data_IF_113333454873
#
_entry.id   IF_113333454873
#
_cell.length_a   1.000
_cell.length_b   1.000
_cell.length_c   1.000
_cell.angle_alpha   90.00
_cell.angle_beta   90.00
_cell.angle_gamma   90.00
#
_symmetry.space_group_name_H-M   'P 1'
#
loop_
_entity.id
_entity.type
_entity.pdbx_description
1 polymer ?
#
# COMPACT_ATOMS: atom_id res chain seq x y z
N UNK A 1 -26.72 16.24 -1.28
CA UNK A 1 -26.64 15.45 -0.55
C UNK A 1 -25.09 15.29 0.00
N UNK A 2 -24.29 15.61 -1.47
CA UNK A 2 -22.67 15.39 -1.04
C UNK A 2 -22.19 16.30 -0.75
N UNK A 3 -22.80 17.82 -1.31
CA UNK A 3 -21.90 18.76 -0.49
C UNK A 3 -22.43 19.17 0.87
N UNK A 4 -23.68 18.73 0.95
CA UNK A 4 -23.74 18.76 2.74
C UNK A 4 -22.25 18.02 3.63
N UNK A 5 -22.35 16.82 3.02
CA UNK A 5 -21.23 15.55 3.41
C UNK A 5 -19.80 16.50 3.83
N UNK A 6 -19.41 16.96 3.12
CA UNK A 6 -18.44 17.70 2.72
C UNK A 6 -17.77 18.97 3.67
N UNK A 7 -19.05 19.47 3.57
CA UNK A 7 -19.25 21.01 4.85
C UNK A 7 -18.92 20.33 6.27
N UNK A 8 -20.03 18.98 6.50
CA UNK A 8 -19.73 18.48 7.89
C UNK A 8 -18.20 17.71 8.19
N UNK A 9 -17.28 17.86 7.35
CA UNK A 9 -15.98 17.24 7.18
C UNK A 9 -15.25 18.36 7.72
N UNK A 10 -15.01 19.70 7.20
CA UNK A 10 -14.32 20.62 7.28
C UNK A 10 -14.45 21.55 8.57
N UNK A 11 -15.83 21.40 9.37
CA UNK A 11 -16.25 21.51 10.93
C UNK A 11 -15.40 20.62 11.96
N UNK A 12 -14.49 20.05 11.72
CA UNK A 12 -14.13 18.77 12.24
C UNK A 12 -12.80 18.48 12.63
N UNK A 13 -11.90 19.76 11.84
CA UNK A 13 -10.40 19.40 11.69
C UNK A 13 -10.20 20.12 12.77
N UNK A 14 -9.53 19.87 13.77
CA UNK A 14 -8.97 20.88 14.84
C UNK A 14 -7.95 22.00 14.23
N UNK A 15 -7.76 23.14 14.47
CA UNK A 15 -7.20 24.49 13.95
C UNK A 15 -5.53 24.29 13.78
N UNK A 16 -5.27 23.49 14.42
CA UNK A 16 -3.41 23.55 14.65
C UNK A 16 -3.32 22.03 13.11
N UNK A 17 -4.23 21.20 12.77
CA UNK A 17 -3.88 20.34 11.78
C UNK A 17 -4.09 21.05 10.46
N UNK A 18 -5.30 22.09 10.42
CA UNK A 18 -5.61 23.12 9.15
C UNK A 18 -4.50 24.42 8.65
N UNK A 19 -3.82 24.55 10.00
CA UNK A 19 -2.77 25.36 9.82
C UNK A 19 -1.15 24.67 9.13
N UNK A 20 -1.31 23.37 10.38
CA UNK A 20 0.21 22.51 8.89
C UNK A 20 -0.44 22.36 7.65
N UNK A 21 -1.55 22.05 7.24
CA UNK A 21 -1.93 21.75 6.09
C UNK A 21 -1.70 22.40 5.03
N UNK A 22 -2.33 24.08 5.67
CA UNK A 22 -1.85 25.40 4.66
C UNK A 22 -0.47 25.44 4.26
N UNK A 23 0.62 24.93 5.41
CA UNK A 23 1.81 25.35 4.82
C UNK A 23 2.22 23.93 3.88
N UNK A 24 2.00 22.53 4.11
CA UNK A 24 1.97 21.88 2.96
C UNK A 24 1.52 21.86 1.26
N UNK A 25 0.97 22.61 1.18
CA UNK A 25 -0.10 23.07 0.09
C UNK A 25 1.23 23.18 -1.30
N UNK A 26 0.94 22.61 -2.12
CA UNK A 26 2.13 22.76 -3.42
C UNK A 26 1.77 23.93 -3.85
N UNK A 27 2.79 24.86 -4.67
CA UNK A 27 2.74 26.06 -5.20
C UNK A 27 1.71 25.90 -6.29
N UNK A 28 0.49 26.90 -6.31
CA UNK A 28 -0.45 27.15 -7.23
C UNK A 28 0.10 27.17 -9.16
N UNK A 29 -0.11 26.21 -9.48
CA UNK A 29 -0.32 26.32 -10.68
C UNK A 29 -1.73 25.83 -11.42
N UNK A 30 -2.27 26.57 -12.34
CA UNK A 30 -3.93 26.95 -12.28
C UNK A 30 -4.09 25.73 -13.38
N UNK A 31 -4.31 24.71 -12.76
CA UNK A 31 -4.62 23.09 -13.61
C UNK A 31 -5.49 22.39 -12.38
N UNK A 32 -6.96 21.73 -12.55
CA UNK A 32 -7.19 20.54 -11.43
C UNK A 32 -5.92 20.28 -10.76
N UNK A 33 -5.58 20.13 -9.37
CA UNK A 33 -4.56 19.67 -8.72
C UNK A 33 -4.77 18.14 -8.88
N UNK A 34 -3.95 17.42 -9.50
CA UNK A 34 -4.07 15.90 -9.61
C UNK A 34 -3.54 15.51 -8.34
N UNK A 35 -4.27 14.67 -8.10
CA UNK A 35 -3.79 13.95 -6.58
C UNK A 35 -2.21 13.35 -6.94
N UNK A 36 -1.55 13.66 -5.29
CA UNK A 36 -0.25 13.13 -5.67
C UNK A 36 -0.47 11.42 -5.31
N UNK A 37 0.24 10.56 -5.58
CA UNK A 37 0.20 9.24 -5.41
C UNK A 37 -1.29 8.58 -5.60
N UNK A 38 -2.75 9.59 -5.92
CA UNK A 38 -3.71 8.78 -6.35
C UNK A 38 -4.09 8.82 -4.59
N UNK A 39 -3.98 9.82 -4.14
CA UNK A 39 -4.90 10.08 -2.81
C UNK A 39 -4.86 11.61 -2.12
N UNK A 40 -6.31 11.70 -2.34
CA UNK A 40 -7.01 12.95 -1.71
C UNK A 40 -6.82 12.97 -0.10
N UNK A 41 -6.30 14.30 0.29
CA UNK A 41 -6.56 14.55 1.37
C UNK A 41 -7.24 15.50 1.58
N UNK A 42 -8.59 15.22 2.59
CA UNK A 42 -9.57 15.68 2.87
C UNK A 42 -10.73 16.24 2.01
N UNK A 43 -10.63 14.85 0.98
CA UNK A 43 -11.06 14.99 -0.19
C UNK A 43 -10.71 16.40 -1.26
N UNK A 44 -9.21 17.14 -1.15
CA UNK A 44 -8.59 17.44 -1.79
C UNK A 44 -7.33 17.04 -2.58
N UNK A 45 -7.20 17.70 -3.63
CA UNK A 45 -5.96 17.00 -4.41
C UNK A 45 -4.65 18.43 -4.31
N UNK A 46 -3.60 18.09 -4.68
CA UNK A 46 -2.71 19.18 -4.29
C UNK A 46 -1.66 19.36 -3.09
N UNK A 47 -1.75 18.54 -1.72
CA UNK A 47 -0.63 18.23 -1.08
C UNK A 47 0.45 17.29 -1.37
N UNK A 48 1.30 17.54 -0.65
CA UNK A 48 2.78 16.53 -1.31
C UNK A 48 2.11 15.29 0.01
N UNK A 49 1.68 14.25 -1.33
CA UNK A 49 1.37 12.82 -0.68
C UNK A 49 2.79 11.92 -0.84
N UNK A 50 3.43 10.65 0.33
CA UNK A 50 4.12 9.77 0.32
C UNK A 50 3.12 8.63 0.96
N UNK A 51 3.43 7.64 -0.10
CA UNK A 51 2.82 6.27 0.50
C UNK A 51 4.06 5.90 1.51
N UNK A 52 3.88 5.33 2.95
CA UNK A 52 4.75 4.89 3.60
C UNK A 52 5.11 3.57 3.41
N UNK A 53 6.43 3.27 2.92
CA UNK A 53 7.66 1.99 3.09
C UNK A 53 6.93 0.91 3.65
N UNK A 54 6.72 1.05 5.06
CA UNK A 54 6.30 0.11 6.35
C UNK A 54 5.17 -0.47 5.98
N UNK A 55 4.14 -0.14 5.44
CA UNK A 55 3.32 -1.13 4.94
C UNK A 55 2.61 -0.73 3.41
N UNK A 56 3.58 0.09 2.64
CA UNK A 56 3.12 0.02 1.09
C UNK A 56 1.50 0.09 0.74
N UNK A 57 0.32 0.84 1.09
CA UNK A 57 -0.62 1.04 0.96
C UNK A 57 -0.99 1.08 -1.06
N UNK A 58 -1.86 0.09 -1.10
CA UNK A 58 -2.04 0.21 -2.61
C UNK A 58 -3.81 0.33 -2.73
N UNK A 59 -4.37 1.08 -3.80
CA UNK A 59 -6.09 1.20 -4.13
C UNK A 59 -6.56 0.50 -3.09
N UNK A 60 -7.58 0.63 -3.02
CA UNK A 60 -8.75 -0.39 -1.94
C UNK A 60 -8.32 -0.76 -0.42
N UNK A 61 -6.90 -0.33 -0.13
CA UNK A 61 -6.36 -0.65 1.23
C UNK A 61 -7.13 0.26 2.27
N UNK A 62 -7.57 0.21 3.30
CA UNK A 62 -8.10 1.32 4.44
C UNK A 62 -6.76 2.03 4.61
N UNK A 63 -6.97 3.30 4.55
CA UNK A 63 -5.45 4.49 4.36
C UNK A 63 -5.68 5.84 5.41
N UNK A 64 -4.39 5.62 6.37
CA UNK A 64 -4.79 6.75 7.30
C UNK A 64 -3.73 8.01 7.04
N UNK A 65 -3.88 9.09 7.09
CA UNK A 65 -3.00 10.22 6.87
C UNK A 65 -2.06 10.41 8.28
N UNK A 66 -0.68 10.64 7.80
CA UNK A 66 -0.01 11.45 9.03
C UNK A 66 0.57 12.67 8.59
N UNK A 67 0.80 13.55 8.98
CA UNK A 67 1.14 15.02 8.74
C UNK A 67 2.33 15.08 9.37
N UNK A 68 3.54 15.09 8.49
CA UNK A 68 4.87 15.20 8.32
C UNK A 68 5.75 16.37 8.80
N UNK A 69 6.76 16.79 9.59
CA UNK A 69 7.28 18.31 9.54
C UNK A 69 8.15 18.63 8.43
N UNK A 70 7.92 19.18 7.48
CA UNK A 70 8.34 19.56 6.03
C UNK A 70 8.35 18.80 4.94
N UNK A 71 7.66 17.63 5.48
CA UNK A 71 8.01 16.43 3.77
C UNK A 71 6.41 16.01 3.27
N UNK A 72 4.88 17.01 4.01
CA UNK A 72 3.84 16.26 3.68
C UNK A 72 2.97 15.64 4.13
N UNK A 73 2.22 14.68 3.46
CA UNK A 73 1.74 13.58 4.50
C UNK A 73 1.94 12.14 4.22
N UNK A 74 2.03 11.61 4.90
CA UNK A 74 2.56 10.13 5.20
C UNK A 74 1.46 9.51 4.85
N UNK A 75 1.06 8.56 4.11
CA UNK A 75 0.23 7.64 4.25
C UNK A 75 0.71 6.04 4.24
N UNK A 76 -0.79 5.64 5.19
CA UNK A 76 -0.18 4.13 6.00
C UNK A 76 -1.59 3.48 5.64
N UNK A 77 -1.71 2.22 5.73
CA UNK A 77 -2.06 1.39 5.92
C UNK A 77 -3.25 1.53 7.15
N UNK A 78 -4.35 1.48 7.76
CA UNK A 78 -4.83 1.94 8.89
C UNK A 78 -4.32 0.43 9.89
N UNK A 79 -4.31 -0.47 9.21
CA UNK A 79 -4.00 -1.96 10.30
C UNK A 79 -2.11 -1.80 10.33
N UNK A 80 -1.46 -0.55 9.89
CA UNK A 80 0.20 -0.69 10.14
C UNK A 80 0.71 -0.42 11.57
N UNK A 81 1.17 -1.30 11.96
CA UNK A 81 2.15 -1.30 13.38
C UNK A 81 2.26 -0.04 14.26
N UNK A 82 2.89 0.91 12.98
CA UNK A 82 3.70 2.19 12.96
C UNK A 82 2.37 3.36 13.38
N UNK A 83 1.23 3.00 13.06
CA UNK A 83 -0.24 3.57 13.14
C UNK A 83 -0.46 3.45 14.33
N UNK A 84 -0.98 2.30 14.53
CA UNK A 84 -1.69 1.18 15.78
C UNK A 84 -0.79 1.74 17.34
N UNK A 85 0.58 2.04 17.09
CA UNK A 85 1.62 2.15 18.17
C UNK A 85 1.62 3.42 18.46
N UNK A 86 1.52 4.67 17.19
CA UNK A 86 1.09 6.20 17.39
C UNK A 86 0.27 6.64 18.47
N UNK A 87 1.15 7.21 19.53
CA UNK A 87 0.35 8.04 20.66
C UNK A 87 -0.02 9.41 20.59
N UNK A 88 0.55 9.97 18.84
CA UNK A 88 0.59 10.95 18.76
C UNK A 88 -0.67 11.46 17.94
N UNK A 89 -2.28 11.35 18.16
CA UNK A 89 -3.45 11.84 17.40
C UNK A 89 -3.30 12.70 16.80
N UNK A 90 -3.03 13.82 17.41
CA UNK A 90 -2.79 15.13 16.67
C UNK A 90 -2.27 15.51 15.13
N UNK A 91 -1.85 14.70 14.48
CA UNK A 91 -1.65 14.93 13.21
C UNK A 91 -1.87 13.68 12.46
N UNK A 92 -3.34 12.93 12.09
CA UNK A 92 -4.09 12.38 11.59
C UNK A 92 -4.68 13.19 11.45
N UNK A 93 -4.93 12.58 9.98
CA UNK A 93 -5.83 13.33 8.82
C UNK A 93 -6.59 12.23 8.22
N UNK A 94 -7.52 12.96 7.69
CA UNK A 94 -8.72 11.69 6.83
C UNK A 94 -7.81 11.93 5.68
N UNK A 95 -7.65 10.71 4.43
CA UNK A 95 -6.98 10.86 3.27
C UNK A 95 -8.18 9.76 2.59
N UNK A 96 -8.12 9.45 1.18
CA UNK A 96 -9.13 8.67 0.76
C UNK A 96 -8.56 8.42 -0.63
N UNK A 97 -8.51 7.17 -1.20
CA UNK A 97 -7.95 7.06 -2.74
C UNK A 97 -8.71 8.02 -3.64
N UNK A 98 -8.14 8.15 -4.71
CA UNK A 98 -8.43 8.95 -5.89
C UNK A 98 -8.64 7.93 -7.00
N UNK A 99 -10.26 7.49 -6.83
CA UNK A 99 -10.41 6.81 -8.00
C UNK A 99 -10.50 7.04 -9.73
N UNK A 100 -9.79 6.59 -10.35
CA UNK A 100 -9.13 6.95 -11.37
C UNK A 100 -7.87 7.15 -12.44
N UNK A 101 -7.15 6.65 -11.53
CA UNK A 101 -5.39 6.56 -11.79
C UNK A 101 -5.31 5.03 -12.20
N UNK A 102 -5.16 4.58 -13.81
CA UNK A 102 -4.46 3.92 -13.93
C UNK A 102 -2.81 3.46 -13.85
N UNK A 103 -2.59 3.13 -12.57
CA UNK A 103 -1.41 3.43 -11.93
C UNK A 103 -1.21 1.43 -11.06
N UNK A 104 0.20 1.04 -11.88
CA UNK A 104 0.48 0.14 -11.05
C UNK A 104 1.48 0.14 -10.04
N UNK A 105 1.26 -0.90 -8.62
CA UNK A 105 1.68 -0.66 -7.49
C UNK A 105 2.39 -1.67 -7.07
N UNK A 106 3.60 -1.76 -6.53
CA UNK A 106 4.45 -2.93 -6.38
C UNK A 106 3.77 -3.52 -4.75
N UNK A 107 3.64 -4.46 -5.29
CA UNK A 107 3.25 -5.50 -3.39
C UNK A 107 4.11 -6.71 -2.85
N UNK A 108 5.09 -6.91 -1.65
CA UNK A 108 5.42 -8.37 -1.69
C UNK A 108 4.76 -9.05 -1.00
N UNK A 109 4.57 -9.99 -1.36
CA UNK A 109 4.14 -10.97 -0.21
C UNK A 109 5.12 -12.12 -0.35
N UNK A 110 4.76 -12.59 0.72
CA UNK A 110 5.60 -13.82 1.62
C UNK A 110 4.51 -14.94 1.31
N UNK A 111 5.26 -16.05 0.73
CA UNK A 111 4.82 -17.62 0.87
C UNK A 111 5.80 -18.20 1.69
N UNK A 112 5.19 -18.94 2.28
CA UNK A 112 6.04 -20.24 3.61
C UNK A 112 5.24 -21.89 2.26
N UNK A 113 5.87 -22.74 1.95
CA UNK A 113 5.71 -23.43 1.20
C UNK A 113 6.14 -25.08 1.38
N UNK A 114 6.47 -25.64 0.97
CA UNK A 114 7.00 -27.36 1.11
C UNK A 114 8.16 -27.06 0.19
N UNK A 115 9.75 -27.27 0.32
CA UNK A 115 10.72 -27.09 -0.01
C UNK A 115 11.03 -28.27 -1.12
N UNK A 116 9.80 -28.53 -2.55
CA UNK A 116 9.89 -29.81 -3.75
C UNK A 116 10.17 -29.34 -5.30
N UNK A 117 10.72 -30.19 -5.91
CA UNK A 117 10.59 -29.80 -7.01
C UNK A 117 9.44 -29.70 -7.74
N UNK A 118 9.29 -28.08 -8.51
CA UNK A 118 7.86 -27.60 -9.13
C UNK A 118 7.62 -26.54 -8.82
N UNK A 119 7.65 -26.70 -7.09
CA UNK A 119 6.86 -25.58 -6.38
C UNK A 119 6.84 -24.29 -6.78
N UNK A 120 8.33 -23.75 -6.95
CA UNK A 120 8.70 -22.18 -7.37
C UNK A 120 7.91 -22.37 -8.77
N UNK A 121 7.86 -23.47 -9.70
CA UNK A 121 7.37 -22.74 -11.09
C UNK A 121 5.71 -23.15 -10.74
N UNK A 122 4.85 -23.91 -9.71
CA UNK A 122 3.49 -23.57 -9.47
C UNK A 122 3.18 -22.37 -9.25
N UNK A 123 4.36 -21.68 -7.89
CA UNK A 123 3.64 -20.40 -7.29
C UNK A 123 3.42 -19.32 -8.35
N UNK A 124 4.61 -19.04 -9.86
CA UNK A 124 4.70 -18.33 -10.81
C UNK A 124 4.18 -18.58 -11.92
N UNK A 125 3.01 -19.79 -11.73
CA UNK A 125 2.26 -19.77 -13.05
C UNK A 125 0.74 -19.07 -12.68
N UNK A 126 0.23 -18.55 -11.17
CA UNK A 126 -0.95 -18.03 -10.64
C UNK A 126 -0.74 -16.72 -11.03
N UNK A 127 0.31 -15.35 -10.89
CA UNK A 127 0.18 -14.41 -10.99
C UNK A 127 0.72 -14.64 -12.31
N UNK A 128 0.89 -15.32 -13.22
CA UNK A 128 1.03 -15.17 -15.38
C UNK A 128 0.20 -15.54 -15.86
N UNK A 129 -0.66 -16.63 -15.32
CA UNK A 129 -2.02 -17.05 -15.71
C UNK A 129 -3.53 -15.45 -15.42
N UNK A 130 -3.01 -14.60 -14.30
CA UNK A 130 -3.91 -13.51 -13.86
C UNK A 130 -3.36 -12.29 -14.45
N UNK A 131 -1.85 -12.66 -15.56
CA UNK A 131 -1.43 -11.20 -16.00
C UNK A 131 -1.05 -10.31 -15.34
N UNK A 132 -0.52 -10.88 -13.83
CA UNK A 132 0.26 -10.07 -12.92
C UNK A 132 1.65 -9.55 -13.25
N UNK A 133 2.09 -8.81 -12.75
CA UNK A 133 3.31 -8.96 -13.45
C UNK A 133 4.30 -9.22 -12.16
N UNK A 134 5.62 -9.81 -12.25
CA UNK A 134 6.13 -10.20 -11.45
C UNK A 134 7.56 -9.08 -11.41
N UNK A 135 7.76 -8.39 -10.29
CA UNK A 135 8.86 -7.76 -9.85
C UNK A 135 10.16 -8.26 -9.87
N UNK A 136 9.63 -8.89 -8.57
CA UNK A 136 10.94 -9.69 -7.82
C UNK A 136 10.79 -11.04 -7.47
N UNK A 137 11.46 -11.78 -7.59
CA UNK A 137 11.03 -13.17 -6.78
C UNK A 137 12.96 -13.08 -6.45
N UNK A 138 12.39 -14.08 -4.61
CA UNK A 138 13.34 -14.59 -4.01
C UNK A 138 12.52 -15.88 -2.93
N UNK A 139 13.48 -16.66 -3.19
CA UNK A 139 13.23 -17.95 -2.72
C UNK A 139 14.34 -18.51 -2.05
N UNK A 140 14.33 -18.48 -0.42
CA UNK A 140 15.01 -19.35 0.23
C UNK A 140 15.09 -20.63 1.12
N UNK A 141 15.54 -21.60 0.72
CA UNK A 141 15.08 -23.10 1.19
C UNK A 141 15.56 -22.87 2.98
N UNK A 142 14.80 -23.46 3.51
CA UNK A 142 14.89 -23.68 4.84
C UNK A 142 15.10 -25.53 4.95
N UNK A 143 16.09 -26.06 4.83
CA UNK A 143 16.06 -27.43 4.51
C UNK A 143 16.31 -28.35 5.94
N UNK A 144 16.13 -27.69 7.22
CA UNK A 144 15.76 -28.33 8.27
C UNK A 144 14.29 -28.59 8.54
N UNK A 145 13.55 -28.18 7.38
CA UNK A 145 12.06 -28.25 7.85
C UNK A 145 11.79 -28.63 6.64
N UNK A 146 12.78 -28.76 5.20
CA UNK A 146 11.78 -29.22 4.09
C UNK A 146 10.75 -27.87 3.56
N UNK A 147 11.05 -26.62 4.10
CA UNK A 147 10.01 -25.58 3.65
C UNK A 147 11.01 -24.65 2.61
N UNK A 148 10.18 -23.95 2.23
CA UNK A 148 11.07 -22.96 1.19
C UNK A 148 10.24 -21.77 1.45
N UNK A 149 10.84 -20.25 2.18
CA UNK A 149 9.76 -19.26 2.26
C UNK A 149 10.26 -17.92 0.91
N UNK A 150 9.28 -18.37 -0.29
CA UNK A 150 9.28 -17.23 -0.86
C UNK A 150 8.57 -16.04 -1.06
N UNK A 151 9.75 -15.01 -1.48
CA UNK A 151 9.46 -13.45 -1.59
C UNK A 151 9.01 -13.43 -2.52
N UNK A 152 7.53 -12.99 -3.49
CA UNK A 152 7.16 -12.18 -4.81
C UNK A 152 6.48 -10.33 -4.44
N UNK A 153 7.49 -9.52 -5.24
CA UNK A 153 6.87 -8.05 -5.54
C UNK A 153 6.49 -8.52 -6.95
N UNK A 154 5.10 -8.23 -6.87
CA UNK A 154 4.04 -8.25 -7.74
C UNK A 154 3.46 -6.48 -8.48
N UNK A 155 3.46 -6.61 -9.55
CA UNK A 155 2.52 -5.05 -9.83
C UNK A 155 1.35 -5.33 -10.24
N UNK A 156 0.01 -4.23 -9.45
CA UNK A 156 -0.69 -4.91 -9.13
C UNK A 156 -2.00 -3.60 -9.13
N UNK A 157 -2.78 -3.32 -9.71
CA UNK A 157 -3.84 -2.09 -9.75
C UNK A 157 -4.39 -1.76 -8.63
N UNK A 158 -4.91 -2.31 -7.95
CA UNK A 158 -5.72 -2.32 -6.28
C UNK A 158 -5.63 -3.66 -5.68
N UNK A 159 -6.07 -3.56 -5.01
CA UNK A 159 -5.86 -4.80 -3.21
C UNK A 159 -6.98 -5.81 -3.68
N UNK A 160 -8.26 -5.82 -4.99
CA UNK A 160 -8.83 -7.06 -5.14
C UNK A 160 -7.80 -8.28 -6.29
N UNK A 161 -7.07 -7.66 -6.98
CA UNK A 161 -5.95 -8.12 -8.38
C UNK A 161 -4.78 -9.35 -7.00
N UNK A 162 -4.56 -8.37 -5.78
CA UNK A 162 -3.84 -9.04 -5.07
C UNK A 162 -4.39 -9.88 -4.34
N UNK A 163 -5.70 -9.62 -3.84
CA UNK A 163 -6.20 -10.85 -2.89
C UNK A 163 -6.55 -11.82 -3.63
N UNK A 164 -7.16 -11.84 -4.94
CA UNK A 164 -7.50 -13.02 -6.16
C UNK A 164 -5.77 -13.45 -6.16
N UNK A 165 -4.96 -13.19 -6.32
CA UNK A 165 -3.70 -13.87 -6.85
C UNK A 165 -3.07 -14.69 -4.72
N UNK A 166 -3.04 -14.05 -4.27
CA UNK A 166 -2.89 -14.62 -2.81
C UNK A 166 -4.13 -15.87 -2.43
N UNK A 167 -5.07 -15.32 -2.60
CA UNK A 167 -6.22 -16.80 -2.76
C UNK A 167 -6.44 -17.83 -3.48
N UNK A 168 -5.70 -17.72 -4.59
CA UNK A 168 -5.52 -19.05 -5.45
C UNK A 168 -3.93 -19.51 -5.10
N UNK A 169 -2.99 -18.83 -4.69
CA UNK A 169 -1.73 -19.39 -4.43
C UNK A 169 -2.09 -20.71 -3.17
N UNK A 170 -2.95 -19.79 -2.17
CA UNK A 170 -3.09 -20.50 -0.92
C UNK A 170 -4.14 -22.00 -0.96
N UNK A 171 -4.41 -21.92 -2.43
CA UNK A 171 -5.08 -23.45 -2.92
C UNK A 171 -4.23 -24.47 -3.76
N UNK A 172 -3.07 -23.55 -3.77
CA UNK A 172 -2.00 -24.71 -3.90
C UNK A 172 -1.68 -25.80 -3.08
N UNK A 173 -1.10 -27.18 -3.39
CA UNK A 173 -1.23 -27.80 -2.87
C UNK A 173 0.65 -27.90 -1.96
N UNK A 174 0.27 -28.30 -0.68
CA UNK A 174 2.20 -27.85 0.32
C UNK A 174 2.27 -26.33 0.18
N UNK A 175 0.91 -25.22 0.22
CA UNK A 175 1.55 -24.25 0.44
C UNK A 175 0.70 -24.41 1.72
N UNK A 176 1.52 -23.24 2.90
CA UNK A 176 1.35 -23.20 4.04
C UNK A 176 0.54 -21.95 4.49
N UNK A 177 1.28 -21.03 4.14
CA UNK A 177 0.67 -19.65 4.08
C UNK A 177 1.15 -18.66 3.28
N UNK A 178 0.49 -17.82 3.44
CA UNK A 178 0.78 -16.44 2.02
C UNK A 178 0.00 -15.68 2.67
N UNK A 179 0.77 -14.23 3.00
CA UNK A 179 0.91 -13.26 3.84
C UNK A 179 1.54 -11.74 2.63
N UNK A 180 0.88 -10.89 2.91
CA UNK A 180 1.51 -9.66 2.27
C UNK A 180 2.20 -9.25 3.30
N UNK A 181 3.68 -8.62 2.75
CA UNK A 181 4.71 -8.22 3.46
C UNK A 181 4.55 -7.16 3.97
N UNK A 182 4.56 -6.60 5.53
CA UNK A 182 4.85 -5.09 5.81
C UNK A 182 5.99 -4.35 5.49
N UNK A 183 6.38 -3.80 4.95
CA UNK A 183 7.81 -2.87 4.45
C UNK A 183 7.91 -3.69 3.60
N UNK A 184 9.75 -2.77 2.95
CA UNK A 184 10.59 -3.31 2.43
C UNK A 184 11.69 -4.71 2.80
N UNK A 185 11.42 -5.07 3.87
CA UNK A 185 12.24 -5.98 4.50
C UNK A 185 12.14 -7.54 3.48
N UNK A 186 12.14 -7.61 2.67
CA UNK A 186 12.41 -8.21 1.37
C UNK A 186 13.07 -7.98 0.13
N UNK A 187 12.31 -6.98 -0.43
CA UNK A 187 12.61 -6.40 -1.75
C UNK A 187 13.43 -5.74 -1.73
N UNK A 188 14.87 -5.92 -2.83
CA UNK A 188 15.86 -5.19 -3.19
C UNK A 188 15.73 -3.73 -3.39
N UNK A 189 15.79 -2.61 -3.28
CA UNK A 189 15.42 -1.33 -3.16
C UNK A 189 15.91 -1.30 -4.86
N UNK A 190 14.80 -1.26 -5.96
CA UNK A 190 14.93 -0.93 -7.03
C UNK A 190 14.76 0.67 -7.06
N UNK A 191 16.13 1.37 -7.29
CA UNK A 191 15.99 2.84 -7.39
C UNK A 191 15.50 2.97 -8.89
N UNK A 192 14.62 3.39 -9.08
CA UNK A 192 14.07 4.37 -10.15
C UNK A 192 13.83 5.97 -10.34
#
# INVERSE_FOLDING_TARGET
LIELHQQSIKDSTPPEVSQMLSELKAPRRGKRKKASHGVLVEGEGGYLVRLARCCNPIPGDPITGYITRGRGVSVHRSDCPNVLNDTEFTRVIEVSWDIGLDKEYTVGIEIICNDRNGMLAELLAVPAEMKVNIHTVNATPNRRNKTSTVLLGLNVSNIDQITQVMTRMRLLKDVYRVTRTLGSSGLPNGDV
#
